data_IF_639409391376
#
_entry.id   IF_639409391376
#
_cell.length_a   1.000
_cell.length_b   1.000
_cell.length_c   1.000
_cell.angle_alpha   90.00
_cell.angle_beta   90.00
_cell.angle_gamma   90.00
#
_symmetry.space_group_name_H-M   'P 1'
#
loop_
_entity.id
_entity.type
_entity.pdbx_description
1 polymer ?
#
# COMPACT_ATOMS: atom_id res chain seq x y z
N UNK A 1 13.46 2.91 -1.31
CA UNK A 1 12.86 2.53 -2.57
C UNK A 1 12.71 0.84 -2.39
N UNK A 2 11.33 0.45 -2.41
CA UNK A 2 10.49 -1.25 -2.30
C UNK A 2 11.22 -1.38 -3.45
N UNK A 3 12.27 -2.80 -3.54
CA UNK A 3 13.44 -3.30 -4.56
C UNK A 3 13.20 -4.89 -4.19
N UNK A 4 12.89 -5.45 -5.58
CA UNK A 4 13.14 -7.05 -5.88
C UNK A 4 14.49 -7.30 -5.52
N UNK A 5 14.79 -8.30 -4.44
CA UNK A 5 16.11 -8.62 -4.57
C UNK A 5 15.87 -9.66 -3.84
N UNK A 6 17.44 -10.10 -3.59
CA UNK A 6 17.91 -11.04 -2.23
C UNK A 6 18.57 -10.35 -1.16
N UNK A 7 17.77 -10.64 0.05
CA UNK A 7 18.02 -9.49 1.37
C UNK A 7 18.74 -10.78 2.28
N UNK A 8 19.53 -10.04 2.74
CA UNK A 8 20.16 -10.97 3.83
C UNK A 8 19.38 -9.96 5.38
N UNK A 9 19.15 -11.36 6.31
CA UNK A 9 18.35 -11.15 7.98
C UNK A 9 19.64 -11.30 8.67
N UNK A 10 19.77 -11.00 9.86
CA UNK A 10 20.37 -11.03 10.80
C UNK A 10 19.62 -10.70 12.09
N UNK A 11 19.62 -11.81 13.17
CA UNK A 11 18.90 -12.09 14.15
C UNK A 11 20.30 -12.55 15.12
N UNK A 12 19.96 -11.81 16.42
CA UNK A 12 20.81 -11.72 17.75
C UNK A 12 19.50 -11.91 19.06
N UNK A 13 19.84 -13.01 19.60
CA UNK A 13 19.09 -13.22 20.43
C UNK A 13 19.96 -13.65 22.02
N UNK A 14 19.88 -13.99 23.03
CA UNK A 14 20.47 -14.88 24.12
C UNK A 14 19.94 -16.37 24.31
N UNK A 15 18.71 -16.97 24.31
CA UNK A 15 18.19 -18.20 24.06
C UNK A 15 17.74 -18.48 22.82
N UNK A 16 16.44 -18.09 22.53
CA UNK A 16 16.04 -18.23 21.28
C UNK A 16 15.27 -16.67 20.51
N UNK A 17 15.18 -17.18 19.08
CA UNK A 17 14.72 -16.19 18.28
C UNK A 17 14.07 -16.06 17.05
N UNK A 18 13.16 -15.71 16.70
CA UNK A 18 12.10 -15.93 15.33
C UNK A 18 12.21 -14.75 14.82
N UNK A 19 12.24 -15.32 13.46
CA UNK A 19 11.74 -14.15 12.33
C UNK A 19 10.82 -14.76 11.16
N UNK A 20 9.70 -14.13 11.28
CA UNK A 20 9.07 -14.83 10.30
C UNK A 20 8.58 -13.43 9.19
N UNK A 21 8.27 -13.89 8.10
CA UNK A 21 8.32 -12.63 6.96
C UNK A 21 7.18 -13.58 6.03
N UNK A 22 6.09 -13.00 5.77
CA UNK A 22 4.43 -13.59 4.81
C UNK A 22 4.40 -15.21 5.64
N UNK A 23 4.53 -14.95 6.91
CA UNK A 23 4.01 -16.36 7.68
C UNK A 23 5.03 -17.35 7.73
N UNK A 24 6.14 -17.40 6.78
CA UNK A 24 7.50 -18.36 6.54
C UNK A 24 8.40 -17.71 7.64
N UNK A 25 8.98 -19.00 8.30
CA UNK A 25 10.12 -18.38 9.11
C UNK A 25 11.04 -18.77 8.32
N UNK A 26 12.01 -17.57 8.62
CA UNK A 26 13.24 -16.91 8.01
C UNK A 26 14.21 -16.75 8.43
N UNK A 27 14.36 -16.69 10.02
CA UNK A 27 15.27 -17.10 10.83
C UNK A 27 15.03 -17.60 12.05
N UNK A 28 15.46 -18.65 12.10
CA UNK A 28 15.27 -18.95 13.84
C UNK A 28 16.54 -19.50 14.26
N UNK A 29 16.78 -18.75 15.61
CA UNK A 29 18.01 -19.29 16.30
C UNK A 29 17.74 -19.94 17.60
N UNK A 30 17.95 -21.11 17.93
CA UNK A 30 18.15 -21.86 18.72
C UNK A 30 19.46 -22.12 19.85
N UNK A 31 19.64 -21.36 20.38
CA UNK A 31 20.59 -21.30 21.06
C UNK A 31 20.48 -22.43 22.22
N UNK A 32 21.58 -22.65 22.85
CA UNK A 32 21.73 -23.23 24.42
C UNK A 32 21.60 -22.51 25.42
N UNK A 33 20.30 -23.01 26.40
CA UNK A 33 20.43 -21.86 27.85
C UNK A 33 21.42 -22.64 28.44
N UNK A 34 21.39 -21.93 29.44
CA UNK A 34 21.54 -20.68 30.57
C UNK A 34 23.36 -20.09 29.35
N UNK A 35 23.40 -19.04 28.46
CA UNK A 35 25.00 -18.76 28.20
C UNK A 35 25.28 -17.16 28.43
N UNK A 36 23.99 -16.14 28.75
CA UNK A 36 24.43 -15.13 28.77
C UNK A 36 25.18 -14.15 27.45
N UNK A 37 24.87 -14.47 26.35
CA UNK A 37 25.77 -13.89 25.28
C UNK A 37 24.38 -13.91 23.90
N UNK A 38 24.98 -12.92 23.67
CA UNK A 38 24.14 -12.75 22.31
C UNK A 38 25.01 -13.58 21.10
N UNK A 39 24.32 -14.08 20.32
CA UNK A 39 24.82 -14.74 19.06
C UNK A 39 23.91 -14.38 17.77
N UNK A 40 24.48 -14.31 16.91
CA UNK A 40 24.28 -13.73 15.68
C UNK A 40 23.69 -15.16 14.38
N UNK A 41 22.52 -15.24 14.00
CA UNK A 41 21.94 -16.31 13.39
C UNK A 41 21.76 -15.06 12.25
N UNK A 42 22.18 -15.63 10.98
CA UNK A 42 22.14 -15.00 9.61
C UNK A 42 21.45 -15.66 8.26
N UNK A 43 20.42 -15.19 7.78
CA UNK A 43 20.20 -15.73 6.71
C UNK A 43 19.78 -14.83 5.52
N UNK A 44 19.43 -15.41 4.28
CA UNK A 44 19.09 -14.27 3.63
C UNK A 44 17.78 -15.15 2.55
N UNK A 45 16.96 -14.42 2.06
CA UNK A 45 15.77 -14.44 0.98
C UNK A 45 15.71 -13.49 -0.46
N UNK A 46 14.73 -14.44 -1.26
CA UNK A 46 14.26 -13.11 -2.17
C UNK A 46 13.31 -12.58 -1.94
N UNK A 47 12.74 -11.87 -1.99
CA UNK A 47 11.86 -10.84 -1.44
C UNK A 47 11.09 -10.26 -2.78
N UNK A 48 10.10 -9.82 -3.27
CA UNK A 48 9.19 -8.96 -4.34
C UNK A 48 9.17 -7.50 -3.21
N UNK A 49 9.50 -6.73 -4.34
CA UNK A 49 8.80 -5.27 -4.07
C UNK A 49 7.61 -5.36 -3.39
N UNK A 50 7.37 -4.49 -2.17
CA UNK A 50 6.03 -4.90 -1.44
C UNK A 50 5.90 -5.09 -0.13
N UNK A 51 4.93 -4.94 1.34
CA UNK A 51 4.57 -4.87 1.79
C UNK A 51 4.28 -6.10 2.55
N UNK A 52 5.46 -6.75 3.38
CA UNK A 52 4.88 -7.82 3.71
C UNK A 52 4.95 -8.31 5.67
N UNK A 53 3.99 -8.49 5.92
CA UNK A 53 3.63 -9.14 7.37
C UNK A 53 4.72 -10.24 8.02
N UNK A 54 5.47 -9.44 9.07
CA UNK A 54 6.70 -9.44 9.95
C UNK A 54 6.11 -10.09 11.21
N UNK A 55 6.67 -10.86 11.45
CA UNK A 55 6.26 -11.76 12.86
C UNK A 55 7.71 -11.86 13.95
N UNK A 56 8.02 -11.41 15.07
CA UNK A 56 9.28 -11.43 15.54
C UNK A 56 8.42 -12.41 16.87
N UNK A 57 9.51 -13.14 17.67
CA UNK A 57 9.71 -13.50 18.67
C UNK A 57 11.13 -14.09 19.49
N UNK A 58 10.96 -13.36 20.37
CA UNK A 58 11.78 -13.70 21.38
C UNK A 58 11.69 -14.52 22.46
N UNK A 59 12.60 -15.51 23.25
CA UNK A 59 12.33 -16.27 24.29
C UNK A 59 13.98 -16.36 25.16
N UNK A 60 13.75 -15.67 26.05
CA UNK A 60 14.74 -15.87 26.98
C UNK A 60 14.55 -16.89 28.28
N UNK A 61 14.58 -18.02 28.05
CA UNK A 61 14.43 -19.15 29.19
C UNK A 61 15.28 -18.63 30.35
N UNK A 62 15.40 -18.96 31.84
CA UNK A 62 15.88 -18.40 32.69
C UNK A 62 16.55 -17.30 32.88
N UNK A 63 15.56 -15.88 32.72
CA UNK A 63 16.00 -14.68 32.81
C UNK A 63 16.27 -14.86 34.82
N UNK A 64 17.03 -14.27 35.26
CA UNK A 64 17.54 -13.76 36.48
C UNK A 64 17.56 -12.08 36.19
N UNK A 65 16.59 -11.15 36.63
CA UNK A 65 17.28 -9.46 37.12
C UNK A 65 18.58 -9.15 38.03
N UNK A 66 18.86 -10.60 38.61
CA UNK A 66 20.36 -10.19 39.25
C UNK A 66 21.43 -10.66 38.50
N UNK A 67 21.27 -11.19 37.00
CA UNK A 67 22.46 -12.06 36.49
C UNK A 67 23.35 -11.37 35.31
N UNK A 68 22.42 -9.95 34.93
CA UNK A 68 23.28 -8.97 33.73
C UNK A 68 22.70 -10.01 32.31
N UNK A 69 22.02 -11.26 32.59
CA UNK A 69 22.21 -11.50 31.12
C UNK A 69 21.05 -10.61 30.34
N UNK A 70 21.48 -10.78 28.84
CA UNK A 70 21.15 -10.01 27.79
C UNK A 70 19.68 -9.87 27.83
N UNK A 71 18.68 -8.84 27.69
CA UNK A 71 17.40 -9.32 26.71
C UNK A 71 17.75 -8.60 25.44
N UNK A 72 18.14 -9.02 24.63
CA UNK A 72 18.58 -8.04 23.40
C UNK A 72 17.72 -8.93 21.90
N UNK A 73 17.23 -8.43 21.02
CA UNK A 73 16.53 -9.04 19.87
C UNK A 73 17.12 -7.94 18.74
N UNK A 74 18.05 -8.53 18.26
CA UNK A 74 18.16 -7.55 17.09
C UNK A 74 18.15 -7.66 15.56
N UNK A 75 17.50 -7.53 15.06
CA UNK A 75 16.57 -7.90 13.40
C UNK A 75 17.39 -7.15 12.42
N UNK A 76 18.27 -7.26 11.81
CA UNK A 76 19.33 -6.78 10.45
C UNK A 76 18.75 -6.94 9.09
N UNK A 77 18.51 -6.24 8.63
CA UNK A 77 18.49 -6.07 7.26
C UNK A 77 19.02 -5.85 6.10
N UNK A 78 20.28 -6.41 4.88
CA UNK A 78 20.46 -5.56 4.18
C UNK A 78 20.46 -6.23 2.90
N UNK A 79 21.18 -5.34 1.71
CA UNK A 79 21.08 -6.40 0.78
C UNK A 79 22.78 -6.75 0.37
N UNK A 80 23.59 -6.70 1.42
CA UNK A 80 24.94 -7.68 1.57
C UNK A 80 24.90 -8.22 2.42
N UNK A 81 25.63 -9.65 2.94
CA UNK A 81 25.31 -10.27 3.66
C UNK A 81 26.25 -9.54 4.93
N UNK A 82 25.43 -9.99 6.23
CA UNK A 82 25.67 -9.43 7.30
C UNK A 82 27.07 -10.20 7.83
N UNK A 83 27.80 -9.31 8.31
CA UNK A 83 28.46 -10.38 9.09
C UNK A 83 28.92 -10.24 10.86
N UNK A 84 29.60 -10.86 12.00
CA UNK A 84 29.52 -10.92 13.22
C UNK A 84 30.48 -9.50 13.07
N UNK A 85 29.85 -8.70 14.17
CA UNK A 85 30.91 -7.30 15.02
C UNK A 85 32.12 -7.67 15.78
N UNK A 86 32.73 -6.78 16.02
CA UNK A 86 34.27 -6.93 16.59
C UNK A 86 33.99 -6.99 18.58
N UNK A 87 33.78 -8.24 19.07
CA UNK A 87 33.78 -8.52 20.48
C UNK A 87 34.59 -8.17 20.95
N UNK A 88 34.74 -6.83 21.53
CA UNK A 88 35.27 -6.34 22.94
C UNK A 88 34.84 -5.35 23.52
N UNK A 89 34.29 -6.11 25.25
CA UNK A 89 34.14 -5.60 26.43
C UNK A 89 33.01 -6.38 27.37
N UNK A 90 33.45 -6.31 28.81
CA UNK A 90 32.78 -6.95 29.21
C UNK A 90 31.12 -6.13 29.80
N UNK A 91 30.36 -5.65 28.26
CA UNK A 91 28.91 -5.28 28.72
C UNK A 91 28.17 -5.64 27.31
N UNK A 92 27.52 -6.41 27.10
CA UNK A 92 26.27 -6.94 25.96
C UNK A 92 25.59 -5.76 25.41
N UNK A 93 25.81 -4.29 25.55
CA UNK A 93 24.65 -3.41 26.04
C UNK A 93 25.41 -2.33 24.77
N UNK A 94 26.44 -2.23 24.76
CA UNK A 94 27.27 -1.27 23.97
C UNK A 94 27.71 -1.78 22.63
N UNK A 95 27.18 -1.55 21.76
CA UNK A 95 27.76 -2.28 20.00
C UNK A 95 27.56 -0.64 19.27
N UNK A 96 28.52 -0.35 18.21
CA UNK A 96 28.94 -0.17 17.43
C UNK A 96 28.88 -0.66 16.33
N UNK A 97 27.48 -0.75 15.27
CA UNK A 97 27.31 -1.00 14.33
C UNK A 97 27.91 0.17 13.18
N UNK A 98 28.26 -0.41 12.24
CA UNK A 98 28.49 0.68 11.36
C UNK A 98 26.84 0.71 10.54
N UNK A 99 26.62 1.98 10.46
CA UNK A 99 25.01 2.00 9.96
C UNK A 99 25.07 1.48 8.65
N UNK A 100 24.23 1.15 7.69
CA UNK A 100 24.02 1.40 6.50
C UNK A 100 22.86 2.38 6.70
N UNK A 101 23.07 3.20 5.62
CA UNK A 101 22.01 4.65 5.49
C UNK A 101 20.55 4.64 5.39
N UNK A 102 20.11 3.27 5.52
CA UNK A 102 18.92 2.70 5.12
C UNK A 102 18.20 1.79 6.24
N UNK A 103 18.81 2.08 7.43
CA UNK A 103 18.37 1.18 8.63
C UNK A 103 17.29 1.90 9.42
N UNK A 104 16.38 1.77 9.64
CA UNK A 104 15.65 1.64 11.37
C UNK A 104 16.13 0.63 12.19
N UNK A 105 16.78 1.21 13.51
CA UNK A 105 16.46 -0.10 14.63
C UNK A 105 15.40 -0.30 14.77
N UNK A 106 15.09 -1.18 15.26
CA UNK A 106 13.51 -1.72 16.09
C UNK A 106 14.59 -1.84 17.86
N UNK A 107 14.75 -0.98 18.53
CA UNK A 107 14.92 -1.58 20.28
C UNK A 107 13.45 -1.69 20.74
N UNK A 108 13.95 -3.18 21.12
CA UNK A 108 12.42 -3.65 22.10
C UNK A 108 12.74 -2.86 23.58
N UNK A 109 11.91 -1.65 23.80
CA UNK A 109 12.19 -0.90 25.25
C UNK A 109 11.01 -1.81 26.07
N UNK A 110 11.52 -2.03 27.13
CA UNK A 110 10.79 -2.61 28.03
C UNK A 110 9.42 -1.54 28.47
N UNK A 111 8.02 -2.31 28.17
CA UNK A 111 7.01 -1.64 28.23
C UNK A 111 6.58 -0.43 29.11
N UNK A 112 7.23 -0.60 30.12
CA UNK A 112 7.45 0.30 31.47
C UNK A 112 7.72 1.25 30.84
N UNK A 113 8.38 2.10 30.34
CA UNK A 113 9.23 3.17 29.75
C UNK A 113 9.00 3.51 28.16
N UNK A 114 7.64 2.91 27.79
CA UNK A 114 6.95 3.82 26.60
C UNK A 114 6.41 5.32 26.97
N UNK A 115 7.12 6.23 27.04
CA UNK A 115 6.50 7.72 27.34
C UNK A 115 5.57 8.03 26.19
N UNK A 116 4.96 8.68 26.84
CA UNK A 116 3.75 9.58 25.54
C UNK A 116 4.87 10.73 24.74
N UNK A 117 5.43 10.68 23.80
CA UNK A 117 5.97 11.83 22.79
C UNK A 117 5.02 12.32 22.56
N UNK A 118 5.61 13.81 22.02
CA UNK A 118 4.48 14.28 21.08
C UNK A 118 4.23 13.96 19.53
N UNK A 119 2.69 14.13 19.19
CA UNK A 119 2.28 13.61 18.12
C UNK A 119 2.83 14.29 16.99
N UNK A 120 3.09 13.33 15.98
CA UNK A 120 4.16 13.47 14.93
C UNK A 120 3.28 13.22 14.06
N UNK A 121 3.25 14.34 12.57
CA UNK A 121 1.80 14.20 11.68
C UNK A 121 2.50 12.96 11.03
N UNK A 122 1.33 12.02 10.68
CA UNK A 122 1.36 10.70 9.98
C UNK A 122 0.91 10.84 8.89
N UNK A 123 1.41 10.62 7.85
CA UNK A 123 0.85 10.71 6.32
C UNK A 123 0.84 8.85 5.64
N UNK A 124 -0.16 9.28 4.65
CA UNK A 124 -0.98 8.22 4.23
C UNK A 124 -0.47 7.09 3.53
N UNK A 125 -0.30 5.89 3.62
CA UNK A 125 0.65 5.31 2.66
C UNK A 125 -0.38 4.78 1.83
N UNK A 126 -0.52 4.80 0.73
CA UNK A 126 -1.35 4.31 -0.58
C UNK A 126 -0.60 3.02 -1.19
N UNK A 127 -1.64 2.18 -1.36
CA UNK A 127 -1.25 0.68 -1.59
C UNK A 127 -1.19 0.83 -3.29
N UNK A 128 -0.76 0.91 -4.18
CA UNK A 128 -0.78 0.55 -5.73
C UNK A 128 -0.32 -0.78 -6.08
N UNK A 129 -1.28 -1.61 -5.81
CA UNK A 129 -1.13 -3.08 -6.49
C UNK A 129 -1.09 -2.45 -8.16
N UNK A 130 -0.09 -3.57 -8.63
CA UNK A 130 -0.50 -4.20 -10.14
C UNK A 130 -1.64 -4.60 -10.56
N UNK A 131 -2.55 -3.77 -11.61
CA UNK A 131 -3.70 -4.27 -12.28
C UNK A 131 -4.20 -5.71 -12.65
N UNK A 132 -4.82 -6.27 -12.15
CA UNK A 132 -5.00 -7.70 -12.28
C UNK A 132 -5.97 -7.44 -14.20
N UNK A 133 -5.78 -8.67 -15.24
CA UNK A 133 -6.42 -8.41 -16.31
C UNK A 133 -6.94 -9.97 -16.11
N UNK A 134 -8.12 -10.20 -17.10
CA UNK A 134 -9.13 -10.77 -16.77
C UNK A 134 -10.16 -11.03 -18.46
N UNK A 135 -10.40 -11.56 -18.87
CA UNK A 135 -10.52 -11.85 -20.82
C UNK A 135 -11.89 -12.20 -20.48
N UNK A 136 -12.62 -11.84 -19.00
CA UNK A 136 -14.30 -12.25 -18.96
C UNK A 136 -14.75 -10.57 -19.48
N UNK A 137 -16.22 -10.89 -20.30
CA UNK A 137 -16.82 -9.96 -20.99
C UNK A 137 -17.84 -8.98 -19.42
N UNK A 138 -17.47 -8.42 -18.98
CA UNK A 138 -18.23 -7.28 -18.15
C UNK A 138 -17.53 -6.30 -17.58
N UNK A 139 -17.64 -4.98 -16.84
CA UNK A 139 -17.04 -3.88 -16.84
C UNK A 139 -15.82 -3.98 -15.79
N UNK A 140 -14.60 -2.96 -16.45
CA UNK A 140 -13.67 -3.26 -15.23
C UNK A 140 -14.33 -2.50 -13.80
N UNK A 141 -13.16 -3.03 -13.29
CA UNK A 141 -13.59 -2.37 -11.61
C UNK A 141 -12.31 -1.79 -10.73
N UNK A 142 -12.84 -1.05 -10.06
CA UNK A 142 -11.98 -0.41 -9.49
C UNK A 142 -12.39 -0.71 -8.16
N UNK A 143 -11.68 -1.40 -7.25
CA UNK A 143 -12.02 -1.92 -5.51
C UNK A 143 -11.12 -1.28 -4.61
N UNK A 144 -11.67 -0.21 -3.59
CA UNK A 144 -10.79 0.63 -2.69
C UNK A 144 -10.80 -0.75 -1.45
N UNK A 145 -9.37 -0.88 -1.32
CA UNK A 145 -8.73 -1.06 -0.12
C UNK A 145 -9.44 -0.49 1.31
N UNK A 146 -9.89 -0.98 2.32
CA UNK A 146 -10.27 -0.27 3.35
C UNK A 146 -9.20 0.02 4.45
N UNK A 147 -9.10 1.00 4.64
CA UNK A 147 -8.25 1.74 5.84
C UNK A 147 -7.87 1.01 6.78
N UNK A 148 -6.20 1.12 6.65
CA UNK A 148 -6.07 0.79 8.06
C UNK A 148 -5.04 1.48 9.16
N UNK A 149 -5.45 2.12 10.15
CA UNK A 149 -4.60 2.96 11.19
C UNK A 149 -4.08 1.56 12.35
N UNK A 150 -2.86 1.41 12.20
CA UNK A 150 -1.81 1.28 13.25
C UNK A 150 -1.99 1.74 14.08
N UNK A 151 -2.12 2.05 15.21
CA UNK A 151 -1.73 2.55 16.37
C UNK A 151 -0.83 1.94 17.45
N UNK A 152 -0.26 2.56 18.42
CA UNK A 152 0.80 2.35 19.44
C UNK A 152 -0.10 3.23 21.00
N UNK A 153 -0.20 2.14 22.19
CA UNK A 153 -0.41 2.76 23.36
C UNK A 153 0.83 3.63 23.69
N UNK A 154 1.11 4.83 24.24
CA UNK A 154 1.43 5.18 24.99
C UNK A 154 1.65 5.72 26.63
N UNK A 155 2.46 6.03 27.94
CA UNK A 155 1.81 6.13 28.96
C UNK A 155 2.04 8.03 29.31
N UNK A 156 1.12 8.08 29.66
CA UNK A 156 1.29 9.61 30.15
C UNK A 156 1.25 9.84 31.45
N UNK A 157 2.63 9.58 32.34
CA UNK A 157 2.98 9.75 33.53
C UNK A 157 1.85 10.96 34.66
N UNK A 158 2.08 11.61 33.90
CA UNK A 158 1.17 13.12 35.15
C UNK A 158 0.01 13.11 34.67
N UNK A 159 -0.64 12.62 33.78
CA UNK A 159 -2.21 12.16 33.69
C UNK A 159 -3.06 10.90 34.23
N UNK A 160 -1.74 10.26 34.52
CA UNK A 160 -1.87 8.73 34.65
C UNK A 160 -3.04 7.74 33.66
N UNK A 161 -2.66 8.00 32.42
CA UNK A 161 -3.54 7.47 30.99
C UNK A 161 -2.59 6.95 30.03
N UNK A 162 -3.39 6.08 29.35
CA UNK A 162 -2.51 5.16 28.55
C UNK A 162 -3.34 5.55 27.29
N UNK A 163 -2.39 6.65 26.50
CA UNK A 163 -3.07 7.04 25.28
C UNK A 163 -2.78 6.17 23.72
N UNK A 164 -3.26 6.95 22.93
CA UNK A 164 -3.16 5.89 21.65
C UNK A 164 -2.26 6.76 20.80
N UNK A 165 -1.64 6.31 20.24
CA UNK A 165 -0.72 7.52 19.11
C UNK A 165 -0.90 6.48 17.74
N UNK A 166 -0.93 7.48 17.04
CA UNK A 166 -1.07 6.84 15.19
C UNK A 166 0.25 6.79 14.76
N UNK A 167 0.73 5.27 14.23
CA UNK A 167 1.91 4.82 13.97
C UNK A 167 2.05 5.41 12.52
N UNK A 168 1.30 4.58 11.89
CA UNK A 168 0.94 4.75 10.91
C UNK A 168 -0.74 4.12 10.26
N UNK A 169 -0.99 4.90 8.55
CA UNK A 169 -1.83 4.39 8.18
C UNK A 169 -1.95 3.96 6.54
N UNK A 170 -2.49 2.89 6.54
CA UNK A 170 -2.26 2.05 5.01
C UNK A 170 -3.78 2.41 4.29
N UNK A 171 -4.09 2.23 3.19
CA UNK A 171 -5.13 2.37 2.26
C UNK A 171 -5.15 2.01 0.69
N UNK A 172 -5.64 2.02 0.04
CA UNK A 172 -5.41 1.87 -1.47
C UNK A 172 -6.63 1.33 -2.71
N UNK A 173 -5.82 1.13 -3.41
CA UNK A 173 -6.81 0.09 -4.86
C UNK A 173 -6.57 -0.85 -5.03
N UNK A 174 -7.08 -1.68 -5.72
CA UNK A 174 -6.79 -3.11 -6.75
C UNK A 174 -8.00 -2.39 -7.78
N UNK A 175 -7.22 -2.98 -9.10
CA UNK A 175 -8.21 -2.96 -10.30
C UNK A 175 -8.05 -4.38 -11.18
N UNK A 176 -8.95 -4.11 -11.78
CA UNK A 176 -9.30 -5.65 -12.59
C UNK A 176 -9.79 -4.84 -13.54
N UNK A 177 -8.90 -5.14 -15.00
CA UNK A 177 -9.66 -4.97 -16.19
C UNK A 177 -10.11 -6.03 -16.95
N UNK A 178 -10.74 -5.79 -17.50
CA UNK A 178 -11.09 -6.65 -18.22
C UNK A 178 -11.54 -6.48 -19.58
N UNK A 179 -10.98 -7.74 -20.48
CA UNK A 179 -11.06 -7.29 -22.19
C UNK A 179 -11.59 -8.22 -22.84
N UNK A 180 -12.45 -8.87 -22.66
CA UNK A 180 -13.30 -9.76 -23.35
C UNK A 180 -14.29 -9.51 -23.68
N UNK A 181 -14.96 -8.11 -23.38
CA UNK A 181 -16.03 -6.96 -24.03
C UNK A 181 -15.36 -6.63 -25.52
N UNK A 182 -14.32 -6.59 -25.60
CA UNK A 182 -14.13 -5.71 -26.82
C UNK A 182 -12.85 -6.48 -27.63
N UNK A 183 -12.40 -6.63 -29.09
CA UNK A 183 -11.56 -7.03 -29.99
C UNK A 183 -10.44 -5.48 -29.78
N UNK A 184 -8.92 -6.09 -28.90
CA UNK A 184 -8.31 -5.24 -29.16
C UNK A 184 -7.86 -4.78 -30.34
N UNK A 185 -7.93 -3.85 -30.66
CA UNK A 185 -7.07 -2.86 -32.15
C UNK A 185 -5.86 -3.11 -32.45
N UNK A 186 -4.74 -3.29 -31.10
CA UNK A 186 -3.14 -2.96 -31.83
C UNK A 186 -3.18 -4.76 -31.95
N UNK A 187 -4.03 -5.30 -30.88
CA UNK A 187 -3.36 -6.89 -30.94
C UNK A 187 -4.07 -7.62 -31.80
N UNK A 188 -4.91 -7.44 -32.25
CA UNK A 188 -6.03 -7.96 -33.69
C UNK A 188 -6.13 -7.04 -34.24
N UNK A 189 -5.79 -6.08 -35.18
CA UNK A 189 -6.04 -5.23 -36.11
C UNK A 189 -6.98 -5.89 -37.29
N UNK A 190 -8.11 -4.56 -37.54
CA UNK A 190 -8.98 -5.07 -38.25
C UNK A 190 -7.93 -5.48 -40.23
N UNK A 191 -8.76 -6.54 -40.40
CA UNK A 191 -8.07 -7.23 -41.35
C UNK A 191 -8.97 -6.76 -42.88
N UNK A 192 -9.91 -6.42 -42.93
CA UNK A 192 -11.16 -5.92 -44.19
C UNK A 192 -11.30 -3.89 -44.10
N UNK A 193 -11.63 -3.62 -44.59
CA UNK A 193 -12.30 -2.21 -44.99
C UNK A 193 -13.77 -2.18 -44.18
N UNK A 194 -14.07 -3.02 -44.17
CA UNK A 194 -15.62 -3.19 -43.18
C UNK A 194 -15.38 -3.15 -41.39
N UNK A 195 -13.94 -3.88 -41.17
CA UNK A 195 -14.03 -3.75 -40.11
C UNK A 195 -12.93 -2.41 -39.46
N UNK A 196 -12.48 -2.16 -40.40
CA UNK A 196 -11.44 -1.29 -40.02
C UNK A 196 -12.74 0.21 -39.99
N UNK A 197 -13.56 0.58 -40.90
CA UNK A 197 -14.85 1.64 -40.56
C UNK A 197 -14.98 1.27 -39.23
N UNK A 198 -15.63 -0.12 -38.83
CA UNK A 198 -16.61 -0.03 -37.26
C UNK A 198 -15.20 0.30 -36.50
N UNK A 199 -14.07 -0.20 -36.54
CA UNK A 199 -13.10 -0.07 -35.65
C UNK A 199 -12.36 1.65 -35.20
N UNK A 200 -12.70 2.50 -36.20
CA UNK A 200 -12.29 3.67 -36.12
C UNK A 200 -13.53 4.47 -35.98
N UNK A 201 -14.82 4.07 -36.29
CA UNK A 201 -15.83 4.61 -35.74
C UNK A 201 -16.33 4.35 -34.34
N UNK A 202 -15.85 2.99 -33.68
CA UNK A 202 -16.44 3.01 -31.97
C UNK A 202 -15.15 3.40 -31.84
N UNK A 203 -14.11 3.27 -31.80
CA UNK A 203 -13.31 4.20 -31.55
C UNK A 203 -12.77 5.60 -31.06
N UNK A 204 -13.50 6.08 -31.70
CA UNK A 204 -13.66 7.60 -31.87
C UNK A 204 -14.79 7.79 -30.66
N UNK A 205 -16.18 6.81 -30.19
CA UNK A 205 -16.97 7.05 -29.52
C UNK A 205 -16.77 7.01 -28.20
N UNK A 206 -15.86 6.50 -27.92
CA UNK A 206 -15.10 6.22 -26.47
C UNK A 206 -15.56 7.39 -25.68
N UNK A 207 -15.22 8.39 -25.52
CA UNK A 207 -15.64 9.43 -24.73
C UNK A 207 -17.07 9.88 -23.95
N UNK A 208 -17.54 9.62 -25.47
CA UNK A 208 -19.36 9.46 -25.34
C UNK A 208 -19.60 8.83 -25.29
N UNK A 209 -18.99 7.35 -24.57
CA UNK A 209 -19.71 6.36 -23.85
C UNK A 209 -20.84 5.81 -25.05
N UNK A 210 -20.33 6.11 -26.26
CA UNK A 210 -20.97 5.28 -27.28
C UNK A 210 -20.35 3.89 -27.78
N UNK A 211 -19.23 4.02 -27.67
CA UNK A 211 -18.18 2.83 -27.96
C UNK A 211 -18.60 1.08 -27.53
N UNK A 212 -20.12 0.99 -27.17
CA UNK A 212 -20.58 0.00 -26.12
C UNK A 212 -20.37 -1.74 -26.89
N UNK A 213 -19.35 -1.63 -28.06
CA UNK A 213 -19.65 -3.05 -29.14
C UNK A 213 -18.85 -3.05 -29.95
N UNK A 214 -17.36 -3.48 -29.50
CA UNK A 214 -16.55 -4.66 -30.49
C UNK A 214 -14.89 -4.10 -30.27
N UNK A 215 -14.86 -2.91 -30.56
CA UNK A 215 -13.03 -2.31 -30.64
C UNK A 215 -12.75 -1.40 -29.77
N UNK A 216 -12.02 -1.61 -28.98
CA UNK A 216 -10.93 -0.93 -28.16
C UNK A 216 -9.64 -1.32 -27.93
N UNK A 217 -8.94 -1.20 -26.99
CA UNK A 217 -7.56 -1.58 -26.47
C UNK A 217 -7.49 -1.58 -24.92
N UNK A 218 -6.51 -2.48 -24.39
CA UNK A 218 -6.43 -2.59 -22.99
C UNK A 218 -5.98 -1.25 -21.82
N UNK A 219 -5.04 -0.56 -22.98
CA UNK A 219 -4.57 0.70 -22.40
C UNK A 219 -5.73 1.76 -22.21
N UNK A 220 -6.40 1.81 -23.15
CA UNK A 220 -7.17 2.69 -22.56
C UNK A 220 -8.51 2.33 -21.39
N UNK A 221 -8.64 0.86 -21.33
CA UNK A 221 -9.42 0.44 -20.58
C UNK A 221 -8.67 0.93 -19.12
N UNK A 222 -7.42 0.86 -19.19
CA UNK A 222 -6.47 1.06 -18.22
C UNK A 222 -6.32 2.64 -17.68
N UNK A 223 -6.40 3.33 -18.87
CA UNK A 223 -6.11 4.96 -18.36
C UNK A 223 -7.62 5.22 -18.06
N UNK A 224 -8.48 4.70 -17.92
CA UNK A 224 -10.14 5.03 -17.24
C UNK A 224 -9.63 4.69 -16.53
N UNK A 225 -9.25 3.37 -15.29
CA UNK A 225 -9.61 3.24 -14.31
C UNK A 225 -8.37 3.73 -13.38
N UNK A 226 -7.42 3.84 -13.71
CA UNK A 226 -5.76 4.53 -13.40
C UNK A 226 -6.67 6.05 -12.84
N UNK A 227 -7.22 6.71 -14.03
CA UNK A 227 -8.25 8.17 -13.45
C UNK A 227 -8.85 7.93 -12.17
N UNK A 228 -9.57 6.43 -11.92
CA UNK A 228 -10.32 6.29 -10.63
C UNK A 228 -9.66 6.10 -9.56
N UNK A 229 -8.44 5.29 -9.73
CA UNK A 229 -7.26 5.48 -8.83
C UNK A 229 -6.38 6.30 -8.24
N UNK A 230 -6.34 7.67 -8.72
CA UNK A 230 -5.99 8.98 -8.52
C UNK A 230 -6.80 9.29 -7.71
N UNK A 231 -8.42 9.39 -8.40
CA UNK A 231 -9.39 9.80 -7.35
C UNK A 231 -9.85 9.09 -5.89
N UNK A 232 -9.24 7.92 -5.92
CA UNK A 232 -9.05 7.16 -4.41
C UNK A 232 -8.02 7.89 -3.74
N UNK A 233 -6.74 7.92 -4.24
CA UNK A 233 -5.80 8.24 -3.72
C UNK A 233 -6.18 9.84 -3.36
N UNK A 234 -6.19 10.64 -4.09
CA UNK A 234 -6.64 12.12 -3.57
C UNK A 234 -7.91 12.19 -2.61
N UNK A 235 -8.33 11.51 -3.03
CA UNK A 235 -9.95 11.35 -1.48
C UNK A 235 -9.32 11.13 -0.56
N UNK A 236 -9.03 9.78 -0.43
CA UNK A 236 -8.21 9.64 1.00
C UNK A 236 -7.13 10.85 1.61
N UNK A 237 -6.33 11.24 1.30
CA UNK A 237 -5.45 12.18 1.43
C UNK A 237 -6.30 13.55 2.04
N UNK A 238 -7.38 13.64 0.85
CA UNK A 238 -8.50 15.34 1.84
C UNK A 238 -9.37 14.94 2.75
N UNK A 239 -9.99 13.54 2.87
CA UNK A 239 -10.53 13.41 3.75
C UNK A 239 -10.09 12.63 5.16
N UNK A 240 -8.57 12.04 5.50
CA UNK A 240 -7.73 11.91 5.97
C UNK A 240 -7.67 13.47 7.17
N UNK A 241 -6.98 14.54 6.08
CA UNK A 241 -7.13 15.98 7.14
C UNK A 241 -8.26 16.24 7.04
N UNK A 242 -9.04 16.40 6.59
CA UNK A 242 -10.94 16.85 6.63
C UNK A 242 -11.15 15.99 8.08
N UNK A 243 -11.64 14.49 8.29
CA UNK A 243 -12.17 14.20 9.29
C UNK A 243 -11.29 14.35 10.28
N UNK A 244 -9.95 14.98 10.45
CA UNK A 244 -9.10 14.82 11.65
C UNK A 244 -8.73 13.62 12.27
N UNK A 245 -8.97 12.52 11.17
CA UNK A 245 -8.56 11.25 12.11
C UNK A 245 -7.57 11.18 13.34
N UNK A 246 -6.66 11.68 12.73
CA UNK A 246 -5.59 11.51 13.81
C UNK A 246 -5.31 12.01 15.14
N UNK A 247 -6.09 13.09 15.01
CA UNK A 247 -6.19 13.91 16.08
C UNK A 247 -7.11 14.12 16.83
N UNK A 248 -8.17 12.93 16.16
CA UNK A 248 -9.55 12.28 17.19
C UNK A 248 -9.27 11.32 17.22
N UNK A 249 -8.43 10.52 16.38
CA UNK A 249 -7.74 8.95 17.70
C UNK A 249 -7.09 8.99 18.72
N UNK A 250 -6.04 9.88 18.71
CA UNK A 250 -5.09 10.58 19.80
C UNK A 250 -5.56 11.13 21.29
N UNK A 251 -7.11 11.30 20.91
CA UNK A 251 -7.41 11.90 21.96
C UNK A 251 -8.07 10.39 22.93
N UNK A 252 -8.35 9.48 22.50
CA UNK A 252 -8.71 8.17 23.23
C UNK A 252 -7.84 8.08 24.18
N UNK A 253 -8.33 7.61 25.11
CA UNK A 253 -7.34 7.02 26.35
C UNK A 253 -7.89 6.34 27.34
N UNK A 254 -7.50 5.52 28.13
CA UNK A 254 -7.75 4.83 29.06
C UNK A 254 -6.99 4.67 30.33
N UNK A 255 -7.12 4.52 31.75
CA UNK A 255 -6.52 4.86 33.05
C UNK A 255 -5.31 3.66 32.79
N UNK A 256 -4.03 4.07 33.69
CA UNK A 256 -3.24 3.23 33.43
C UNK A 256 -3.34 2.75 34.76
N UNK A 257 -4.23 2.12 35.97
CA UNK A 257 -4.61 1.59 37.09
C UNK A 257 -5.55 0.76 36.62
N UNK A 258 -6.62 1.08 35.33
CA UNK A 258 -7.61 -0.37 35.23
C UNK A 258 -6.31 -1.12 34.02
N UNK A 259 -5.80 -0.45 33.48
CA UNK A 259 -5.25 -1.15 31.97
C UNK A 259 -3.65 -1.09 32.55
N UNK A 260 -2.49 -1.61 33.23
CA UNK A 260 -1.59 -1.78 33.80
C UNK A 260 -0.87 -2.19 32.84
N UNK A 261 -1.22 -2.71 31.92
CA UNK A 261 -0.30 -3.38 30.71
C UNK A 261 -0.71 -2.89 29.64
N UNK A 262 0.39 -2.39 28.65
CA UNK A 262 -0.05 -1.65 27.72
C UNK A 262 -1.00 -2.72 26.43
N UNK A 263 -0.73 -3.84 26.25
CA UNK A 263 -1.73 -4.76 25.14
C UNK A 263 -2.95 -4.50 25.52
N UNK A 264 -3.32 -4.76 26.72
CA UNK A 264 -4.41 -4.68 27.68
C UNK A 264 -5.59 -3.53 27.24
N UNK A 265 -4.53 -1.79 27.61
CA UNK A 265 -5.19 -0.57 27.02
C UNK A 265 -5.35 -0.69 25.54
N UNK A 266 -4.38 -1.24 24.84
CA UNK A 266 -4.74 -1.49 23.20
C UNK A 266 -5.78 -2.04 22.74
N UNK A 267 -6.21 -3.09 23.64
CA UNK A 267 -7.29 -3.72 23.08
C UNK A 267 -8.68 -3.03 23.60
N UNK A 268 -8.87 -2.72 25.03
CA UNK A 268 -9.74 -1.51 25.10
C UNK A 268 -10.07 -0.82 24.25
N UNK A 269 -9.13 -0.15 23.85
CA UNK A 269 -9.39 1.11 22.58
C UNK A 269 -9.32 0.91 21.29
N UNK A 270 -9.03 -0.58 20.99
CA UNK A 270 -9.12 -1.41 19.29
C UNK A 270 -10.63 -0.98 18.69
N UNK A 271 -11.80 -1.13 19.58
CA UNK A 271 -12.87 -0.72 19.25
C UNK A 271 -13.31 1.09 18.32
N UNK A 272 -12.54 1.56 18.86
CA UNK A 272 -12.24 3.14 18.87
C UNK A 272 -11.75 3.21 17.61
N UNK A 273 -10.56 3.07 17.28
CA UNK A 273 -10.04 2.79 15.90
C UNK A 273 -10.40 1.68 14.66
N UNK A 274 -11.62 0.44 14.77
CA UNK A 274 -12.10 0.29 14.03
C UNK A 274 -13.45 0.94 13.66
N UNK A 275 -13.76 1.37 14.39
CA UNK A 275 -14.91 2.50 14.11
C UNK A 275 -14.45 3.77 13.42
N UNK A 276 -13.50 4.58 13.69
CA UNK A 276 -12.71 5.32 12.75
C UNK A 276 -12.20 5.04 11.48
N UNK A 277 -11.37 3.39 11.05
CA UNK A 277 -11.66 3.08 10.00
C UNK A 277 -12.75 3.40 9.28
N UNK A 278 -13.57 2.65 9.54
CA UNK A 278 -15.21 2.81 8.75
C UNK A 278 -15.88 3.86 8.86
N UNK A 279 -15.49 4.88 9.82
CA UNK A 279 -15.85 5.99 9.56
C UNK A 279 -15.07 6.79 8.47
N UNK A 280 -13.78 6.57 8.22
CA UNK A 280 -12.85 7.36 7.53
C UNK A 280 -13.37 7.20 5.68
N UNK A 281 -12.91 5.22 5.77
CA UNK A 281 -13.88 4.64 4.56
C UNK A 281 -15.06 4.64 3.98
N UNK A 282 -16.46 5.36 4.86
CA UNK A 282 -17.55 5.30 4.35
C UNK A 282 -17.55 6.84 3.68
N UNK A 283 -17.10 7.58 4.89
CA UNK A 283 -17.23 9.53 3.83
C UNK A 283 -16.43 9.58 3.11
N UNK A 284 -15.38 9.12 2.32
CA UNK A 284 -14.16 8.52 1.56
C UNK A 284 -15.26 8.23 0.25
N UNK A 285 -15.50 6.76 0.53
CA UNK A 285 -16.60 6.19 -0.38
C UNK A 285 -17.43 6.63 -0.96
N UNK A 286 -18.92 7.63 0.02
CA UNK A 286 -19.66 8.66 -0.51
C UNK A 286 -19.15 9.74 -1.01
N UNK A 287 -17.86 10.59 -1.24
CA UNK A 287 -17.25 11.41 -1.77
C UNK A 287 -17.11 10.58 -3.42
N UNK A 288 -16.31 9.76 -3.33
CA UNK A 288 -15.69 9.33 -4.61
C UNK A 288 -16.78 9.13 -5.07
N UNK A 289 -18.45 8.29 -5.34
CA UNK A 289 -19.17 8.06 -5.79
C UNK A 289 -20.06 9.48 -6.25
N UNK A 290 -19.82 10.46 -5.97
CA UNK A 290 -20.68 11.66 -6.29
C UNK A 290 -19.89 11.91 -7.58
N UNK A 291 -18.22 11.80 -7.37
CA UNK A 291 -17.42 12.06 -8.89
C UNK A 291 -18.06 11.36 -9.94
N UNK A 292 -17.84 12.49 -11.70
CA UNK A 292 -18.61 12.10 -12.47
C UNK A 292 -17.84 10.85 -13.32
N UNK A 293 -18.55 10.06 -13.48
CA UNK A 293 -18.30 8.45 -14.20
C UNK A 293 -19.05 8.44 -15.59
N UNK A 294 -19.57 9.41 -16.77
CA UNK A 294 -20.67 9.37 -16.85
C UNK A 294 -19.81 9.80 -18.55
N UNK A 295 -21.31 10.04 -19.71
CA UNK A 295 -20.51 10.68 -21.08
C UNK A 295 -19.34 11.48 -20.87
N UNK A 296 -18.62 11.91 -21.52
CA UNK A 296 -17.86 13.06 -21.60
C UNK A 296 -17.12 13.53 -20.19
N UNK A 297 -17.00 12.16 -18.95
CA UNK A 297 -16.52 12.96 -18.18
C UNK A 297 -14.96 12.78 -17.71
N UNK A 298 -14.26 12.97 -17.09
CA UNK A 298 -12.69 12.98 -17.34
C UNK A 298 -12.00 11.29 -17.34
N UNK A 299 -12.17 10.45 -16.91
CA UNK A 299 -11.90 8.81 -17.29
C UNK A 299 -12.21 8.65 -18.68
N UNK A 300 -13.45 8.71 -19.14
CA UNK A 300 -13.82 8.71 -20.66
C UNK A 300 -12.75 9.28 -21.67
N UNK A 301 -12.53 10.82 -21.13
CA UNK A 301 -11.81 11.93 -21.89
C UNK A 301 -10.31 10.59 -21.54
N UNK A 302 -9.76 10.37 -21.27
CA UNK A 302 -8.72 9.86 -20.25
C UNK A 302 -8.60 8.89 -21.17
N UNK A 303 -9.46 7.63 -21.33
CA UNK A 303 -9.27 6.57 -22.16
C UNK A 303 -9.70 6.82 -23.68
N UNK A 304 -10.54 7.94 -24.32
CA UNK A 304 -10.07 8.65 -25.50
C UNK A 304 -8.96 9.24 -26.07
N UNK A 305 -8.21 9.63 -24.84
CA UNK A 305 -6.85 9.85 -25.75
C UNK A 305 -5.72 8.86 -25.51
N UNK A 306 -5.93 7.58 -24.98
CA UNK A 306 -5.26 6.55 -25.48
C UNK A 306 -5.79 6.03 -26.75
N UNK A 307 -7.21 5.46 -26.78
CA UNK A 307 -7.60 5.26 -28.05
C UNK A 307 -7.25 5.56 -29.35
N UNK A 308 -6.98 7.31 -29.34
CA UNK A 308 -6.71 8.18 -30.33
C UNK A 308 -5.43 7.78 -31.43
N UNK A 309 -4.73 7.53 -30.40
CA UNK A 309 -3.14 6.63 -30.89
C UNK A 309 -3.50 5.36 -31.42
N UNK A 310 -3.77 4.15 -31.07
CA UNK A 310 -4.93 2.87 -31.69
C UNK A 310 -6.04 3.50 -33.00
N UNK A 311 -6.60 4.33 -32.86
CA UNK A 311 -7.42 4.79 -33.92
C UNK A 311 -6.50 5.73 -35.39
N UNK A 312 -5.40 6.27 -35.00
CA UNK A 312 -4.59 6.62 -35.79
C UNK A 312 -3.80 5.39 -36.64
N UNK A 313 -3.67 4.47 -36.00
CA UNK A 313 -2.57 3.36 -36.14
C UNK A 313 -3.38 2.52 -37.31
N UNK A 314 -4.65 2.29 -37.22
CA UNK A 314 -6.16 2.00 -38.36
C UNK A 314 -6.01 2.75 -39.26
N UNK A 315 -6.24 3.92 -39.01
CA UNK A 315 -6.15 4.99 -40.33
C UNK A 315 -5.18 4.53 -41.14
N UNK A 316 -3.73 4.89 -40.16
CA UNK A 316 -2.81 4.37 -41.33
C UNK A 316 -2.77 3.22 -42.22
N UNK A 317 -3.15 1.58 -41.10
CA UNK A 317 -3.65 1.12 -41.93
C UNK A 317 -4.18 0.61 -42.90
N UNK A 318 -5.45 1.46 -43.04
CA UNK A 318 -6.43 1.20 -44.32
C UNK A 318 -5.68 2.45 -45.43
N UNK A 319 -4.82 3.47 -45.02
CA UNK A 319 -4.24 4.05 -45.95
C UNK A 319 -3.11 3.13 -46.84
N UNK A 320 -2.63 2.56 -46.14
CA UNK A 320 -1.48 1.16 -46.68
C UNK A 320 -2.57 0.20 -47.85
N UNK A 321 -3.67 0.05 -47.05
CA UNK A 321 -4.67 -1.09 -48.11
C UNK A 321 -5.33 -0.67 -49.06
N UNK A 322 -5.31 0.43 -49.25
CA UNK A 322 -5.84 1.52 -50.39
C UNK A 322 -7.43 1.59 -49.56
N UNK A 323 -8.20 1.34 -48.19
CA UNK A 323 -9.32 1.26 -47.96
C UNK A 323 -9.73 2.71 -47.63
N UNK A 324 -10.30 3.28 -49.06
CA UNK A 324 -10.76 4.93 -49.28
C UNK A 324 -11.98 5.46 -48.33
N UNK A 325 -12.89 4.20 -47.94
CA UNK A 325 -13.89 4.34 -47.27
C UNK A 325 -13.71 4.77 -45.32
N UNK A 326 -12.96 4.46 -45.07
CA UNK A 326 -12.65 4.63 -43.44
C UNK A 326 -12.32 6.07 -43.20
N UNK A 327 -13.03 6.15 -41.94
CA UNK A 327 -12.92 7.35 -41.65
C UNK A 327 -11.43 8.22 -41.39
N UNK A 328 -11.22 9.47 -41.65
CA UNK A 328 -9.90 9.50 -41.34
C UNK A 328 -9.95 10.89 -40.30
N UNK A 329 -10.95 10.48 -39.07
CA UNK A 329 -10.96 11.76 -38.21
C UNK A 329 -10.70 11.13 -37.05
N UNK A 330 -9.77 11.63 -36.15
CA UNK A 330 -9.97 11.56 -34.36
C UNK A 330 -10.41 12.34 -34.30
N UNK A 331 -11.01 11.65 -32.72
CA UNK A 331 -11.96 13.04 -31.77
C UNK A 331 -11.02 13.55 -30.91
N UNK A 332 -10.82 14.13 -31.09
CA UNK A 332 -10.06 15.31 -29.93
C UNK A 332 -11.17 15.28 -28.02
N UNK A 333 -9.88 14.98 -27.20
CA UNK A 333 -10.72 14.70 -25.98
C UNK A 333 -10.90 15.81 -25.21
N UNK A 334 -11.77 15.32 -24.50
CA UNK A 334 -12.19 16.36 -23.72
C UNK A 334 -10.94 16.82 -22.12
N UNK A 335 -11.22 17.72 -21.65
CA UNK A 335 -10.35 17.88 -20.77
C UNK A 335 -10.07 16.65 -19.09
N UNK A 336 -8.80 16.21 -19.33
CA UNK A 336 -7.94 15.17 -18.42
C UNK A 336 -7.85 15.56 -16.87
N UNK A 337 -7.61 16.79 -17.21
CA UNK A 337 -6.94 16.85 -15.61
C UNK A 337 -7.39 18.18 -15.04
N UNK A 338 -7.49 18.85 -13.98
CA UNK A 338 -6.94 17.90 -12.60
C UNK A 338 -8.19 17.10 -12.18
N UNK A 339 -8.14 15.98 -12.03
CA UNK A 339 -9.03 15.00 -11.01
C UNK A 339 -10.45 15.94 -10.57
N UNK A 340 -11.39 14.85 -10.84
CA UNK A 340 -12.35 15.42 -10.77
C UNK A 340 -12.51 16.03 -9.01
N UNK A 341 -12.84 17.07 -8.77
CA UNK A 341 -12.95 17.22 -7.32
C UNK A 341 -14.18 18.06 -6.83
N UNK A 342 -14.84 17.99 -5.38
CA UNK A 342 -15.91 18.17 -5.19
C UNK A 342 -15.29 19.20 -4.22
N UNK A 343 -15.55 20.69 -3.96
CA UNK A 343 -15.76 21.09 -2.92
C UNK A 343 -16.03 20.41 -1.27
N UNK A 344 -15.46 20.05 -0.09
CA UNK A 344 -16.29 19.57 0.75
C UNK A 344 -17.24 20.35 1.55
N UNK A 345 -18.20 19.90 1.48
CA UNK A 345 -19.87 20.62 1.97
C UNK A 345 -20.63 20.80 1.34
N UNK A 346 -20.34 20.74 -0.38
CA UNK A 346 -21.60 20.51 -1.19
C UNK A 346 -22.19 19.47 -1.01
N UNK A 347 -23.64 19.59 -0.98
CA UNK A 347 -24.47 18.74 -1.05
C UNK A 347 -25.17 18.75 -2.74
#
# INVERSE_FOLDING_TARGET
MEEDGLYYFGLEADDKGFLKIAGEEVCVKDGIPPHGRLELDTWSKNLKAGYYKVQLLCINEEYSPTSGNAIAFNVTMDKKPIKEGNYSGDSTMKRTFTASSKMKLWTIVKEATITCEESKEVEIGFDEKAPTISNEARDCIITPIMPRVFVTPCKDEVADVCRLRVAHVSCGTEVLIRTGGYQDALANPPTTEVEAIIAVECMNREQARGGALGWSTREASMAHEEHHRQRWREAYQLYWKHLKVQEELEKENVSCKEYPDMDQALEAMKKTVADWEKKFFNTTSEYVRKLPDDANSRPYCAAQKVLNEATGSIIALADANGWSRVPRNVTVPGVTEPVCFLPPGQR
#
